data_IF_451595180439
#
_entry.id   IF_451595180439
#
_cell.length_a   1.000
_cell.length_b   1.000
_cell.length_c   1.000
_cell.angle_alpha   90.00
_cell.angle_beta   90.00
_cell.angle_gamma   90.00
#
_symmetry.space_group_name_H-M   'P 1'
#
loop_
_entity.id
_entity.type
_entity.pdbx_description
1 polymer ?
#
# COMPACT_ATOMS: atom_id res chain seq x y z
N UNK A 1 -16.85 -18.36 0.40
CA UNK A 1 -15.82 -18.14 1.65
C UNK A 1 -14.15 -18.34 0.73
N UNK A 2 -13.94 -20.01 0.28
CA UNK A 2 -12.66 -20.12 -0.26
C UNK A 2 -12.08 -19.20 -1.40
N UNK A 3 -13.06 -18.40 -2.51
CA UNK A 3 -12.55 -17.48 -3.14
C UNK A 3 -11.71 -15.87 -2.83
N UNK A 4 -12.80 -15.79 -1.26
CA UNK A 4 -12.16 -15.05 -0.34
C UNK A 4 -11.18 -14.80 0.06
N UNK A 5 -10.62 -16.29 0.82
CA UNK A 5 -9.68 -16.87 1.34
C UNK A 5 -8.66 -16.15 0.59
N UNK A 6 -8.69 -17.35 -1.01
CA UNK A 6 -7.23 -17.10 -2.25
C UNK A 6 -7.46 -15.68 -2.45
N UNK A 7 -8.19 -15.05 -2.68
CA UNK A 7 -7.98 -12.92 -2.98
C UNK A 7 -7.09 -12.63 -1.97
N UNK A 8 -7.47 -13.20 -0.44
CA UNK A 8 -6.65 -12.36 0.74
C UNK A 8 -5.33 -13.23 0.42
N UNK A 9 -5.26 -14.33 0.26
CA UNK A 9 -3.60 -14.75 0.18
C UNK A 9 -3.32 -14.32 -0.57
N UNK A 10 -3.75 -14.14 -1.69
CA UNK A 10 -2.73 -12.91 -3.39
C UNK A 10 -2.65 -12.07 -2.80
N UNK A 11 -3.50 -11.14 -2.07
CA UNK A 11 -3.08 -9.70 -1.74
C UNK A 11 -2.18 -9.44 -0.96
N UNK A 12 -1.81 -10.21 0.11
CA UNK A 12 -0.56 -10.38 1.47
C UNK A 12 0.57 -11.16 0.48
N UNK A 13 0.70 -11.63 -0.59
CA UNK A 13 1.88 -12.17 -1.46
C UNK A 13 2.17 -11.06 -2.02
N UNK A 14 1.49 -10.34 -2.88
CA UNK A 14 1.99 -9.43 -3.62
C UNK A 14 2.12 -8.36 -2.73
N UNK A 15 2.00 -7.97 -1.47
CA UNK A 15 2.13 -6.60 -0.89
C UNK A 15 3.89 -7.33 -0.21
N UNK A 16 4.04 -8.47 -0.15
CA UNK A 16 5.55 -8.97 0.79
C UNK A 16 6.21 -8.82 -0.71
N UNK A 17 5.41 -8.87 -1.77
CA UNK A 17 6.65 -8.74 -2.95
C UNK A 17 7.14 -7.41 -3.29
N UNK A 18 6.40 -6.61 -3.37
CA UNK A 18 6.18 -4.87 -3.15
C UNK A 18 7.33 -4.35 -2.17
N UNK A 19 7.18 -4.91 -0.72
CA UNK A 19 8.38 -4.73 0.48
C UNK A 19 9.55 -5.51 -0.09
N UNK A 20 9.85 -6.09 -0.44
CA UNK A 20 10.73 -6.49 -1.06
C UNK A 20 11.30 -5.88 -2.15
N UNK A 21 10.66 -5.65 -2.87
CA UNK A 21 11.07 -4.53 -4.39
C UNK A 21 11.46 -2.92 -3.48
N UNK A 22 10.77 -2.87 -3.12
CA UNK A 22 11.19 -1.30 -2.32
C UNK A 22 12.22 -1.31 -1.14
N UNK A 23 12.36 -2.24 -1.06
CA UNK A 23 13.54 -2.70 0.11
C UNK A 23 15.00 -2.44 -0.94
N UNK A 24 14.77 -2.33 -1.87
CA UNK A 24 16.43 -2.38 -2.87
C UNK A 24 16.18 -0.74 -3.71
N UNK A 25 14.76 -0.11 -3.76
CA UNK A 25 14.88 0.82 -4.87
C UNK A 25 13.43 2.19 -4.20
N UNK A 26 13.79 2.91 -4.54
CA UNK A 26 12.62 4.11 -3.66
C UNK A 26 11.19 3.75 -4.31
N UNK A 27 11.45 3.76 -5.79
CA UNK A 27 9.88 3.32 -6.17
C UNK A 27 9.81 2.48 -7.40
N UNK A 28 8.59 2.22 -7.65
CA UNK A 28 8.13 0.55 -8.40
C UNK A 28 8.91 0.34 -9.54
N UNK A 29 9.12 1.73 -10.23
CA UNK A 29 10.26 1.70 -11.19
C UNK A 29 11.24 2.20 -11.20
N UNK A 30 12.24 2.47 -9.90
CA UNK A 30 13.50 2.86 -9.73
C UNK A 30 13.58 4.05 -8.85
N UNK A 31 14.26 5.18 -9.44
CA UNK A 31 14.76 6.42 -8.64
C UNK A 31 13.82 7.54 -8.88
N UNK A 32 12.60 7.59 -10.12
CA UNK A 32 11.91 8.42 -9.67
C UNK A 32 10.10 8.06 -9.70
N UNK A 33 9.48 8.95 -9.54
CA UNK A 33 7.97 8.59 -9.74
C UNK A 33 7.19 8.58 -11.27
N UNK A 34 6.59 7.09 -11.01
CA UNK A 34 5.73 6.90 -11.99
C UNK A 34 4.20 6.96 -12.14
N UNK A 35 3.48 6.57 -13.44
CA UNK A 35 2.38 6.02 -12.84
C UNK A 35 2.18 5.17 -12.00
N UNK A 36 3.01 4.18 -12.49
CA UNK A 36 2.40 2.37 -11.00
C UNK A 36 2.26 2.90 -9.94
N UNK A 37 3.39 4.11 -9.53
CA UNK A 37 3.26 4.50 -8.40
C UNK A 37 1.74 5.40 -8.13
N UNK A 38 1.26 6.00 -8.42
CA UNK A 38 0.19 6.60 -8.17
C UNK A 38 -0.99 5.30 -8.39
N UNK A 39 -0.87 4.09 -9.48
CA UNK A 39 -1.84 3.34 -9.04
C UNK A 39 -1.87 2.82 -7.97
N UNK A 40 -0.76 2.07 -7.34
CA UNK A 40 -0.62 1.66 -6.28
C UNK A 40 -1.04 2.29 -4.80
N UNK A 41 -0.68 3.74 -5.18
CA UNK A 41 -0.52 4.25 -3.98
C UNK A 41 -2.51 4.88 -3.51
N UNK A 42 -3.18 5.26 -4.39
CA UNK A 42 -4.78 4.81 -4.44
C UNK A 42 -5.46 4.02 -3.25
N UNK A 43 -4.82 2.27 -3.56
CA UNK A 43 -5.38 1.28 -2.97
C UNK A 43 -4.45 1.30 -1.43
N UNK A 44 -2.92 2.01 -1.41
CA UNK A 44 -2.33 1.56 0.40
C UNK A 44 -2.94 2.72 0.88
N UNK A 45 -3.26 4.13 0.57
CA UNK A 45 -3.39 5.44 0.92
C UNK A 45 -5.11 5.12 1.70
N UNK A 46 -5.88 4.06 1.42
CA UNK A 46 -7.04 3.30 1.88
C UNK A 46 -7.22 1.82 2.95
N UNK A 47 -5.80 1.49 2.60
CA UNK A 47 -5.62 -0.17 3.15
C UNK A 47 -6.31 0.23 5.14
N UNK A 48 -5.46 0.67 5.73
CA UNK A 48 -5.57 0.77 7.12
C UNK A 48 -6.98 0.93 7.38
N UNK A 49 -7.49 2.12 7.45
CA UNK A 49 -8.45 2.43 7.24
C UNK A 49 -9.74 1.99 7.43
N UNK A 50 -9.88 1.17 6.38
CA UNK A 50 -11.06 0.61 5.43
C UNK A 50 -10.65 -1.20 6.10
N UNK A 51 -9.89 -1.53 6.28
CA UNK A 51 -9.44 -3.08 6.27
C UNK A 51 -9.45 -3.25 7.83
N UNK A 52 -8.98 -2.52 8.76
CA UNK A 52 -9.00 -2.91 10.27
C UNK A 52 -10.17 -2.80 11.15
N UNK A 53 -11.40 -1.97 10.47
CA UNK A 53 -12.55 -2.21 11.24
C UNK A 53 -13.96 -3.24 10.75
N UNK A 54 -13.81 -3.64 9.03
CA UNK A 54 -14.95 -4.65 8.97
C UNK A 54 -14.52 -6.40 9.40
N UNK A 55 -13.19 -6.70 8.93
CA UNK A 55 -12.84 -7.94 8.32
C UNK A 55 -12.25 -9.15 9.32
N UNK A 56 -12.21 -8.56 10.56
CA UNK A 56 -11.30 -10.09 11.85
C UNK A 56 -10.07 -10.17 11.10
N UNK A 57 -9.68 -10.17 9.82
CA UNK A 57 -8.15 -10.65 9.12
C UNK A 57 -7.18 -9.58 9.43
N UNK A 58 -6.87 -9.37 10.43
CA UNK A 58 -6.00 -8.38 11.15
C UNK A 58 -4.34 -9.03 10.77
N UNK A 59 -4.08 -9.61 9.48
CA UNK A 59 -3.06 -10.50 9.30
C UNK A 59 -1.26 -9.23 9.45
N UNK A 60 -1.69 -8.55 8.47
CA UNK A 60 -0.94 -6.72 8.20
C UNK A 60 -1.25 -5.87 8.52
N UNK A 61 -0.91 -4.75 8.66
CA UNK A 61 -1.29 -3.21 7.91
C UNK A 61 -0.07 -2.79 7.48
N UNK A 62 -0.31 -2.00 6.52
CA UNK A 62 0.76 -1.04 5.85
C UNK A 62 1.89 -0.63 6.66
N UNK A 63 1.10 0.09 7.73
CA UNK A 63 2.18 0.55 8.72
C UNK A 63 3.23 -0.71 9.49
N UNK A 64 2.94 -1.77 9.04
CA UNK A 64 3.98 -3.29 9.33
C UNK A 64 4.84 -3.06 8.33
N UNK A 65 5.03 -2.85 7.08
CA UNK A 65 5.54 -2.66 6.23
C UNK A 65 6.71 -1.87 6.02
N UNK A 66 7.72 -1.69 6.44
CA UNK A 66 8.70 -0.50 6.79
C UNK A 66 8.72 -0.35 5.77
N UNK A 67 8.92 -1.11 4.33
CA UNK A 67 9.57 0.11 3.07
C UNK A 67 7.51 0.42 2.37
N UNK A 68 6.89 0.02 2.76
CA UNK A 68 5.62 0.46 1.96
C UNK A 68 5.32 1.84 2.67
N UNK A 69 5.20 1.33 4.26
CA UNK A 69 4.90 2.36 5.14
C UNK A 69 5.65 3.98 4.70
N UNK A 70 6.51 4.01 4.94
CA UNK A 70 7.82 5.02 4.16
C UNK A 70 7.70 5.64 2.68
N UNK A 71 7.39 4.56 1.69
CA UNK A 71 7.16 4.32 0.43
C UNK A 71 5.57 5.69 0.19
N UNK A 72 4.59 4.86 1.12
CA UNK A 72 3.12 5.64 1.00
C UNK A 72 3.29 6.77 1.44
N UNK A 73 4.16 7.20 2.92
CA UNK A 73 4.47 8.85 3.15
C UNK A 73 5.19 9.87 2.22
N UNK A 74 6.52 8.98 1.31
CA UNK A 74 6.75 9.63 0.38
C UNK A 74 6.07 10.41 -1.12
N UNK A 75 5.00 9.09 -1.12
CA UNK A 75 4.28 9.63 -1.99
C UNK A 75 3.17 10.77 -1.88
N UNK A 76 2.34 10.94 -0.36
CA UNK A 76 1.66 11.44 0.32
C UNK A 76 2.25 12.76 0.54
N UNK A 77 3.35 12.89 0.78
CA UNK A 77 4.11 14.36 1.07
C UNK A 77 4.77 14.39 -0.35
N UNK A 78 4.52 14.76 -1.69
CA UNK A 78 4.32 15.06 -2.53
C UNK A 78 3.52 16.13 -2.65
N UNK A 79 3.97 17.64 -3.10
CA UNK A 79 3.12 18.88 -2.89
C UNK A 79 1.67 18.74 -3.81
N UNK A 80 1.07 19.20 -3.07
CA UNK A 80 -0.83 19.01 -3.60
C UNK A 80 -1.18 18.03 -3.44
N UNK A 81 -0.26 16.79 -3.08
CA UNK A 81 -0.95 15.53 -3.11
C UNK A 81 -2.18 15.11 -1.80
N UNK A 82 -1.51 15.23 -0.48
CA UNK A 82 -2.09 15.19 0.66
C UNK A 82 -3.74 16.05 0.60
N UNK A 83 -3.60 17.05 -0.62
CA UNK A 83 -5.22 17.55 -0.61
C UNK A 83 -6.20 16.86 -1.20
N UNK A 84 -5.80 16.05 -1.94
CA UNK A 84 -6.29 14.79 -2.67
C UNK A 84 -7.01 13.88 -2.05
N UNK A 85 -6.52 13.56 -0.74
CA UNK A 85 -6.79 12.55 0.17
C UNK A 85 -8.02 12.81 0.98
N UNK A 86 -9.35 12.88 0.72
CA UNK A 86 -10.18 12.56 2.35
C UNK A 86 -10.91 11.21 2.65
N UNK A 87 -10.22 11.19 3.86
CA UNK A 87 -10.77 9.66 4.47
C UNK A 87 -11.86 10.04 5.54
N UNK A 88 -12.74 10.75 4.97
CA UNK A 88 -13.75 11.55 6.52
C UNK A 88 -15.06 12.04 5.45
#
# INVERSE_FOLDING_TARGET
>A
QAAYEEAFEELFSVLDQMETRLSKQRYLAGDRITEADWRLFTTLVRFDPVYVGHFRCNLRRIADYPNLSNYLRDLYQVPSVSGTVNLH
#
